data_IF_677206636443
#
_entry.id   IF_677206636443
#
_cell.length_a   1.000
_cell.length_b   1.000
_cell.length_c   1.000
_cell.angle_alpha   90.00
_cell.angle_beta   90.00
_cell.angle_gamma   90.00
#
_symmetry.space_group_name_H-M   'P 1'
#
loop_
_entity.id
_entity.type
_entity.pdbx_description
1 polymer ?
#
# COMPACT_ATOMS: atom_id res chain seq x y z
N UNK A 1 -13.68 3.31 11.66
CA UNK A 1 -13.18 3.03 10.41
C UNK A 1 -12.51 3.78 9.89
N UNK A 2 -11.57 4.00 8.98
CA UNK A 2 -11.02 5.03 8.88
C UNK A 2 -11.72 6.03 8.29
N UNK A 3 -11.52 7.38 8.56
CA UNK A 3 -11.82 8.09 8.11
C UNK A 3 -12.15 8.44 6.68
N UNK A 4 -11.59 8.17 6.07
CA UNK A 4 -11.63 8.59 4.23
C UNK A 4 -12.79 7.10 4.08
N UNK A 5 -13.03 6.11 4.34
CA UNK A 5 -13.77 5.28 4.42
C UNK A 5 -15.53 5.56 4.55
N UNK A 6 -15.39 6.10 6.03
CA UNK A 6 -16.47 7.03 6.37
C UNK A 6 -17.02 8.01 5.61
N UNK A 7 -16.07 8.63 5.06
CA UNK A 7 -16.60 9.95 4.53
C UNK A 7 -17.18 9.63 2.85
N UNK A 8 -16.37 8.48 2.39
CA UNK A 8 -16.80 7.62 0.94
C UNK A 8 -17.91 7.24 0.97
N UNK A 9 -18.18 6.43 2.14
CA UNK A 9 -19.68 6.30 2.16
C UNK A 9 -20.86 7.08 2.42
N UNK A 10 -20.90 8.15 3.10
CA UNK A 10 -21.43 9.34 3.24
C UNK A 10 -21.91 9.42 1.72
N UNK A 11 -20.96 9.86 0.83
CA UNK A 11 -20.96 10.53 -0.49
C UNK A 11 -21.78 9.54 -1.50
N UNK A 12 -21.55 8.57 -1.35
CA UNK A 12 -22.62 7.35 -1.55
C UNK A 12 -23.29 7.11 -1.67
N UNK A 13 -23.99 7.61 -0.25
CA UNK A 13 -25.42 7.11 0.03
C UNK A 13 -26.06 8.53 -0.36
N UNK A 14 -25.33 9.94 -0.59
CA UNK A 14 -26.06 11.37 -0.41
C UNK A 14 -26.79 11.03 -1.60
N UNK A 15 -27.61 12.50 -1.68
CA UNK A 15 -28.41 12.36 -2.54
C UNK A 15 -27.92 13.45 -3.88
N UNK A 16 -26.87 13.40 -3.80
CA UNK A 16 -25.84 14.45 -5.13
C UNK A 16 -26.03 13.55 -6.32
N UNK A 17 -25.76 14.43 -7.38
CA UNK A 17 -26.12 13.75 -8.85
C UNK A 17 -24.87 12.87 -9.06
N UNK A 18 -24.69 12.00 -9.65
CA UNK A 18 -23.45 11.10 -9.68
C UNK A 18 -22.24 11.95 -10.43
N UNK A 19 -22.47 13.04 -11.32
CA UNK A 19 -21.50 13.89 -11.86
C UNK A 19 -20.27 14.46 -10.26
N UNK A 20 -21.66 14.75 -9.12
CA UNK A 20 -20.91 15.43 -7.94
C UNK A 20 -20.12 14.48 -7.20
N UNK A 21 -20.79 12.96 -6.53
CA UNK A 21 -20.60 12.10 -6.53
C UNK A 21 -19.35 11.88 -6.95
N UNK A 22 -19.11 11.59 -8.19
CA UNK A 22 -17.67 11.46 -8.83
C UNK A 22 -16.42 12.14 -8.41
N UNK A 23 -16.81 13.96 -8.35
CA UNK A 23 -16.33 15.02 -8.27
C UNK A 23 -15.88 14.62 -7.16
N UNK A 24 -16.74 14.78 -5.77
CA UNK A 24 -15.70 14.88 -4.71
C UNK A 24 -15.36 13.37 -4.07
N UNK A 25 -15.58 12.23 -4.35
CA UNK A 25 -14.91 11.18 -4.31
C UNK A 25 -13.55 11.13 -4.73
N UNK A 26 -13.27 11.75 -5.85
CA UNK A 26 -12.07 11.81 -6.51
C UNK A 26 -11.58 12.95 -5.80
N UNK A 27 -11.81 13.62 -5.31
CA UNK A 27 -11.06 14.67 -4.26
C UNK A 27 -10.75 14.12 -2.80
N UNK A 28 -11.38 13.12 -2.33
CA UNK A 28 -11.04 12.74 -1.41
C UNK A 28 -10.09 11.57 -1.82
N UNK A 29 -10.65 10.87 -2.43
CA UNK A 29 -9.49 10.04 -2.70
C UNK A 29 -7.79 10.97 -3.60
N UNK A 30 -8.00 11.83 -4.05
CA UNK A 30 -6.78 12.12 -4.59
C UNK A 30 -5.53 11.90 -3.59
N UNK A 31 -4.44 11.57 -4.21
CA UNK A 31 -3.46 11.48 -3.54
C UNK A 31 -3.47 10.47 -2.63
N UNK A 32 -4.15 9.92 -2.46
CA UNK A 32 -4.16 8.33 -1.46
C UNK A 32 -3.65 7.31 -2.68
N UNK A 33 -2.38 6.89 -2.06
CA UNK A 33 -1.62 6.00 -2.61
C UNK A 33 -1.60 4.72 -2.22
N UNK A 34 -1.82 3.97 -2.94
CA UNK A 34 -1.23 1.88 -2.44
C UNK A 34 -0.08 2.23 -1.21
N UNK A 35 -0.22 1.97 0.21
CA UNK A 35 0.67 2.42 1.12
C UNK A 35 1.05 0.85 1.82
N UNK A 36 0.08 0.04 1.63
CA UNK A 36 0.30 -1.74 1.98
C UNK A 36 0.04 -3.00 1.00
N UNK A 37 0.88 -3.70 0.46
CA UNK A 37 0.89 -4.84 0.08
C UNK A 37 1.07 -5.93 0.53
N UNK A 38 -0.11 -7.08 0.76
CA UNK A 38 0.40 -8.05 1.50
C UNK A 38 -0.04 -9.20 0.39
N UNK A 39 0.93 -10.45 -0.09
CA UNK A 39 0.30 -11.52 -1.06
C UNK A 39 1.82 -12.11 -1.47
N UNK A 40 1.49 -13.47 -1.89
CA UNK A 40 2.26 -14.63 -2.08
C UNK A 40 2.21 -15.05 -3.65
N UNK A 41 3.27 -15.36 -4.11
CA UNK A 41 3.71 -15.44 -5.34
C UNK A 41 3.64 -16.93 -5.96
N UNK A 42 3.99 -17.42 -6.95
CA UNK A 42 3.48 -18.64 -7.73
C UNK A 42 4.42 -19.36 -7.19
N UNK A 43 5.71 -18.97 -6.77
CA UNK A 43 6.71 -19.94 -6.28
C UNK A 43 6.10 -20.24 -4.67
N UNK A 44 6.00 -19.41 -3.83
CA UNK A 44 5.72 -19.70 -2.79
C UNK A 44 5.91 -18.32 -1.74
N UNK A 45 6.71 -17.88 -2.33
CA UNK A 45 7.23 -16.38 -1.57
C UNK A 45 6.44 -15.70 -0.66
N UNK A 46 5.83 -15.14 0.37
CA UNK A 46 5.19 -14.71 1.13
C UNK A 46 5.87 -13.39 0.90
N UNK A 47 5.24 -12.03 0.35
CA UNK A 47 5.95 -10.81 0.67
C UNK A 47 4.75 -9.67 1.88
N UNK A 48 5.17 -8.62 2.62
CA UNK A 48 4.32 -7.71 3.00
C UNK A 48 5.73 -6.51 2.17
N UNK A 49 5.20 -5.55 1.94
CA UNK A 49 5.50 -3.99 1.50
C UNK A 49 4.83 -3.21 2.01
N UNK A 50 5.54 -2.21 2.27
CA UNK A 50 5.15 -0.75 3.03
C UNK A 50 5.79 0.33 1.85
N UNK A 51 4.56 1.02 1.32
CA UNK A 51 5.33 2.32 0.19
C UNK A 51 4.96 3.50 0.87
N UNK A 52 5.90 4.78 0.39
CA UNK A 52 5.84 5.71 0.59
C UNK A 52 4.66 7.25 -0.15
N UNK A 53 4.44 8.38 0.64
CA UNK A 53 3.20 8.81 0.03
C UNK A 53 3.73 8.97 -1.71
N UNK A 54 4.67 8.50 -2.27
CA UNK A 54 4.25 8.58 -3.69
C UNK A 54 4.41 7.19 -4.29
N UNK A 55 3.94 6.02 -3.62
CA UNK A 55 3.80 4.69 -3.87
C UNK A 55 4.89 3.90 -4.14
N UNK A 56 6.36 4.04 -3.45
CA UNK A 56 7.41 4.02 -3.53
C UNK A 56 7.89 2.80 -2.80
N UNK A 57 8.49 1.58 -2.59
CA UNK A 57 8.40 0.74 -1.54
C UNK A 57 9.74 1.27 -0.67
N UNK A 58 9.20 1.24 0.32
CA UNK A 58 10.43 1.20 1.38
C UNK A 58 10.72 0.50 2.75
N UNK A 59 9.92 -0.60 2.95
CA UNK A 59 10.09 -1.58 3.64
C UNK A 59 9.53 -2.69 2.82
N UNK A 60 10.42 -3.89 2.66
CA UNK A 60 9.79 -5.49 2.32
C UNK A 60 10.24 -6.15 3.62
N UNK A 61 9.17 -7.13 3.66
CA UNK A 61 9.05 -8.20 4.70
C UNK A 61 9.11 -9.34 3.87
N UNK A 62 9.66 -10.33 3.48
CA UNK A 62 9.53 -11.72 2.39
C UNK A 62 9.99 -12.65 3.23
N UNK A 63 9.20 -13.76 3.24
CA UNK A 63 9.66 -14.92 3.37
C UNK A 63 10.17 -15.80 2.48
N UNK A 64 11.27 -16.58 1.46
CA UNK A 64 11.49 -16.98 -0.06
C UNK A 64 10.89 -18.35 -0.09
N UNK A 65 11.22 -19.14 -0.82
CA UNK A 65 10.80 -20.74 -1.37
C UNK A 65 11.73 -21.35 -0.25
N UNK A 66 12.52 -21.10 0.44
CA UNK A 66 13.60 -21.77 1.45
C UNK A 66 13.02 -21.46 2.62
N UNK A 67 12.00 -20.92 2.97
CA UNK A 67 11.25 -20.61 4.30
C UNK A 67 12.49 -19.79 4.96
N UNK A 68 13.22 -18.59 4.37
CA UNK A 68 14.08 -17.45 4.83
C UNK A 68 13.28 -16.66 5.03
N UNK A 69 13.15 -16.09 6.51
CA UNK A 69 12.84 -14.98 6.69
C UNK A 69 13.91 -13.66 6.42
N UNK A 70 13.53 -12.30 5.59
CA UNK A 70 14.20 -11.46 5.23
C UNK A 70 13.47 -9.68 5.47
N UNK A 71 14.07 -8.91 6.16
CA UNK A 71 13.58 -7.55 6.47
C UNK A 71 14.47 -6.90 5.43
N UNK A 72 13.72 -6.03 4.37
CA UNK A 72 14.64 -5.16 3.80
C UNK A 72 13.82 -3.40 3.57
N UNK A 73 14.70 -2.75 3.93
CA UNK A 73 15.27 -1.23 4.42
C UNK A 73 15.16 -0.96 2.84
N UNK A 74 14.38 -0.02 1.94
CA UNK A 74 14.98 0.90 0.94
C UNK A 74 15.15 2.32 0.25
N UNK A 75 15.97 2.76 0.01
CA UNK A 75 16.20 4.20 -0.46
C UNK A 75 14.84 4.45 -1.67
N UNK A 76 15.16 5.56 -2.07
CA UNK A 76 13.66 6.48 -3.03
C UNK A 76 14.01 5.90 -4.50
N UNK A 77 15.22 4.93 -4.28
CA UNK A 77 15.46 3.77 -6.27
C UNK A 77 15.11 2.79 -6.21
N UNK A 78 14.89 2.54 -4.96
CA UNK A 78 14.05 0.96 -4.29
C UNK A 78 15.75 0.11 -4.08
N UNK A 79 16.82 0.63 -3.48
CA UNK A 79 18.26 -0.06 -3.51
C UNK A 79 18.28 -0.12 -1.95
N UNK A 80 18.64 -1.21 -1.70
CA UNK A 80 18.29 -2.24 -0.40
C UNK A 80 19.61 -1.02 0.20
N UNK A 81 18.96 -0.29 1.43
CA UNK A 81 20.12 0.39 2.79
C UNK A 81 20.23 -0.26 3.76
N UNK A 82 19.74 -1.65 3.69
CA UNK A 82 19.70 -2.35 5.64
C UNK A 82 18.86 -3.52 5.26
N UNK A 83 19.17 -4.19 5.75
CA UNK A 83 18.41 -6.15 5.99
C UNK A 83 18.65 -6.66 7.78
N UNK A 84 17.41 -7.46 7.91
CA UNK A 84 17.48 -7.85 8.73
C UNK A 84 16.86 -9.30 8.67
N UNK A 85 17.75 -10.76 8.70
CA UNK A 85 19.24 -10.75 9.44
C UNK A 85 20.20 -9.73 8.64
N UNK A 86 20.95 -9.39 8.95
CA UNK A 86 22.43 -8.51 8.15
C UNK A 86 23.02 -9.64 7.58
N UNK A 87 23.59 -9.54 6.29
CA UNK A 87 24.34 -10.37 5.24
C UNK A 87 26.35 -10.26 6.25
#
# INVERSE_FOLDING_TARGET
MSELIEKDEEIQNSNLSEDEKEKELNAIWEGNTHRAFMGKNTKGEVSVQLFDSKGTPRIRMVVDEKDIPRMEFLDSQGKVTYRLPPE
#
